data_IF_147616326271
#
_entry.id   IF_147616326271
#
_cell.length_a   1.000
_cell.length_b   1.000
_cell.length_c   1.000
_cell.angle_alpha   90.00
_cell.angle_beta   90.00
_cell.angle_gamma   90.00
#
_symmetry.space_group_name_H-M   'P 1'
#
loop_
_entity.id
_entity.type
_entity.pdbx_description
1 polymer ?
#
# COMPACT_ATOMS: atom_id res chain seq x y z
N UNK A 1 4.53 -7.63 -10.83
CA UNK A 1 4.88 -7.81 -11.96
C UNK A 1 5.93 -6.80 -12.31
N UNK A 2 6.91 -6.86 -12.40
CA UNK A 2 8.60 -5.73 -12.25
C UNK A 2 8.08 -5.06 -14.11
N UNK A 3 8.31 -3.75 -14.68
CA UNK A 3 7.99 -3.76 -16.17
C UNK A 3 9.56 -3.98 -16.19
N UNK A 4 9.60 -4.86 -17.55
CA UNK A 4 10.78 -5.11 -18.05
C UNK A 4 11.91 -4.17 -18.24
N UNK A 5 11.15 -3.33 -18.89
CA UNK A 5 12.23 -1.92 -18.66
C UNK A 5 13.06 -1.65 -17.58
N UNK A 6 12.66 -1.73 -16.70
CA UNK A 6 13.43 -2.00 -15.15
C UNK A 6 14.33 -2.95 -14.98
N UNK A 7 14.23 -4.19 -15.44
CA UNK A 7 14.51 -5.53 -15.42
C UNK A 7 16.28 -5.61 -16.22
N UNK A 8 15.77 -5.47 -17.38
CA UNK A 8 16.50 -5.07 -18.89
C UNK A 8 17.67 -4.14 -18.43
N UNK A 9 17.62 -3.23 -17.39
CA UNK A 9 18.26 -1.31 -17.39
C UNK A 9 20.16 -2.12 -17.35
N UNK A 10 20.71 -1.37 -18.18
CA UNK A 10 21.91 -1.52 -18.07
C UNK A 10 23.13 -0.92 -16.99
N UNK A 11 22.44 0.49 -16.35
CA UNK A 11 22.13 1.38 -15.58
C UNK A 11 22.86 0.76 -14.09
N UNK A 12 24.20 0.84 -13.66
CA UNK A 12 24.19 0.00 -12.56
C UNK A 12 23.66 1.13 -11.16
N UNK A 13 23.93 2.41 -11.35
CA UNK A 13 23.54 3.26 -10.75
C UNK A 13 21.65 3.33 -10.09
N UNK A 14 20.99 2.86 -11.41
CA UNK A 14 19.57 2.55 -11.43
C UNK A 14 19.54 1.23 -10.72
N UNK A 15 20.04 0.27 -10.78
CA UNK A 15 19.74 -1.09 -10.06
C UNK A 15 20.37 -1.11 -8.46
N UNK A 16 21.17 0.25 -8.12
CA UNK A 16 21.39 -0.04 -7.00
C UNK A 16 20.44 0.78 -6.21
N UNK A 17 19.97 2.11 -6.92
CA UNK A 17 18.26 2.57 -5.90
C UNK A 17 17.41 2.28 -6.57
N UNK A 18 17.13 0.59 -7.13
CA UNK A 18 15.89 0.16 -6.82
C UNK A 18 16.46 -1.40 -5.95
N UNK A 19 17.53 -2.00 -5.30
CA UNK A 19 17.64 -2.51 -4.68
C UNK A 19 16.77 -3.03 -3.57
N UNK A 20 16.58 -1.54 -2.62
CA UNK A 20 16.26 -1.40 -1.64
C UNK A 20 14.21 -1.14 -1.75
N UNK A 21 13.86 -1.48 -3.17
CA UNK A 21 12.47 -1.09 -3.31
C UNK A 21 11.80 -2.65 -3.04
N UNK A 22 10.31 -2.58 -2.63
CA UNK A 22 9.59 -3.81 -2.55
C UNK A 22 8.88 -3.62 -3.94
N UNK A 23 8.32 -4.58 -4.16
CA UNK A 23 7.40 -5.06 -5.96
C UNK A 23 6.48 -3.58 -5.29
N UNK A 24 5.84 -3.44 -4.28
CA UNK A 24 4.58 -3.04 -4.72
C UNK A 24 5.14 -1.13 -4.72
N UNK A 25 6.46 -0.56 -4.25
CA UNK A 25 7.41 0.70 -5.19
C UNK A 25 7.34 0.48 -6.22
N UNK A 26 7.49 -0.57 -6.85
CA UNK A 26 8.05 -0.46 -8.19
C UNK A 26 7.12 -0.48 -8.83
N UNK A 27 5.79 -1.12 -8.85
CA UNK A 27 4.15 -0.64 -9.14
C UNK A 27 4.26 0.59 -9.04
N UNK A 28 4.69 1.18 -7.94
CA UNK A 28 3.76 2.49 -7.54
C UNK A 28 4.80 3.68 -8.98
N UNK A 29 5.99 3.50 -8.96
CA UNK A 29 7.10 4.20 -9.78
C UNK A 29 6.50 3.78 -11.80
N UNK A 30 6.28 2.79 -11.23
CA UNK A 30 5.23 2.37 -13.32
C UNK A 30 4.12 3.22 -12.95
N UNK A 31 3.30 3.12 -12.40
CA UNK A 31 2.48 4.32 -12.59
C UNK A 31 2.72 5.84 -12.39
N UNK A 32 4.01 6.28 -11.46
CA UNK A 32 4.27 7.54 -11.42
C UNK A 32 5.23 7.79 -12.60
N UNK A 33 5.47 7.07 -13.15
CA UNK A 33 6.51 7.02 -14.59
C UNK A 33 5.14 7.79 -15.82
N UNK A 34 4.40 6.53 -15.94
CA UNK A 34 3.00 7.15 -16.60
C UNK A 34 2.06 8.15 -16.44
N UNK A 35 1.81 8.87 -14.99
CA UNK A 35 1.31 10.21 -14.89
C UNK A 35 2.35 11.62 -15.20
N UNK A 36 3.75 11.20 -15.05
CA UNK A 36 5.00 12.13 -15.25
C UNK A 36 4.97 12.46 -17.23
N UNK A 37 4.56 11.26 -17.50
CA UNK A 37 5.11 11.02 -18.50
C UNK A 37 3.76 11.91 -19.74
N UNK A 38 1.99 11.42 -19.15
CA UNK A 38 1.23 12.19 -19.33
C UNK A 38 1.32 13.72 -19.63
N UNK A 39 2.06 14.26 -18.02
CA UNK A 39 2.01 15.58 -17.49
C UNK A 39 2.92 16.23 -18.69
N UNK A 40 3.91 15.19 -19.09
CA UNK A 40 4.89 16.53 -19.75
C UNK A 40 4.93 16.18 -21.17
N UNK A 41 4.09 15.72 -21.91
CA UNK A 41 3.93 15.12 -23.21
C UNK A 41 4.58 14.44 -23.80
N UNK A 42 5.70 13.37 -23.27
CA UNK A 42 6.85 12.62 -23.57
C UNK A 42 6.81 11.44 -22.97
N UNK A 43 7.45 10.44 -23.10
CA UNK A 43 8.21 9.54 -22.68
C UNK A 43 8.82 10.18 -21.35
N UNK A 44 9.19 10.00 -20.27
CA UNK A 44 10.01 10.84 -19.28
C UNK A 44 11.17 10.36 -19.07
N UNK A 45 11.30 8.25 -19.50
CA UNK A 45 11.95 7.36 -18.90
C UNK A 45 11.73 7.03 -17.36
N UNK A 46 12.46 5.80 -17.14
CA UNK A 46 12.33 4.91 -15.91
C UNK A 46 13.17 5.65 -15.26
N UNK A 47 14.45 6.01 -16.00
CA UNK A 47 15.59 6.28 -14.58
C UNK A 47 15.02 7.56 -14.14
N UNK A 48 14.99 8.49 -15.02
CA UNK A 48 13.82 9.99 -14.31
C UNK A 48 12.44 9.48 -13.34
N UNK A 49 11.75 8.74 -13.73
CA UNK A 49 10.66 8.72 -12.78
C UNK A 49 10.78 7.64 -11.48
N UNK A 50 12.08 6.94 -11.69
CA UNK A 50 12.79 6.39 -10.59
C UNK A 50 13.53 7.46 -9.23
N UNK A 51 13.89 8.38 -10.13
CA UNK A 51 14.54 9.44 -9.01
C UNK A 51 13.53 10.19 -8.75
N UNK A 52 12.75 10.73 -9.32
CA UNK A 52 12.05 11.65 -8.74
C UNK A 52 11.14 10.71 -7.92
N UNK A 53 10.63 9.63 -7.84
CA UNK A 53 9.94 9.17 -7.32
C UNK A 53 10.61 9.09 -5.68
N UNK A 54 11.73 8.38 -5.82
CA UNK A 54 13.01 8.84 -4.70
C UNK A 54 12.94 9.82 -4.08
N UNK A 55 13.61 11.01 -4.46
CA UNK A 55 13.39 12.34 -3.94
C UNK A 55 11.96 13.00 -3.33
N UNK A 56 11.19 12.80 -4.16
CA UNK A 56 10.03 13.64 -3.99
C UNK A 56 8.19 13.23 -3.57
N UNK A 57 8.54 11.66 -3.98
CA UNK A 57 6.94 11.03 -3.64
C UNK A 57 7.49 9.37 -2.72
N UNK A 58 8.13 8.63 -2.83
CA UNK A 58 8.54 7.75 -1.94
C UNK A 58 8.11 7.49 -0.35
N UNK A 59 8.34 8.89 0.42
CA UNK A 59 7.77 9.09 1.98
C UNK A 59 6.37 9.43 2.08
N UNK A 60 5.62 10.44 1.21
CA UNK A 60 4.44 10.59 0.58
C UNK A 60 3.44 9.27 0.63
N UNK A 61 3.69 8.65 0.09
CA UNK A 61 2.97 7.15 -0.61
C UNK A 61 3.61 6.60 0.52
N UNK A 62 4.52 5.91 0.82
CA UNK A 62 4.61 5.44 1.89
C UNK A 62 3.56 5.64 3.63
N UNK A 63 3.17 6.65 3.63
CA UNK A 63 2.78 7.57 4.44
C UNK A 63 1.33 7.36 3.95
N UNK A 64 0.65 7.67 2.66
CA UNK A 64 -0.61 7.69 2.81
C UNK A 64 -1.03 5.71 2.37
N UNK A 65 0.05 4.45 2.57
CA UNK A 65 -0.40 3.05 2.70
C UNK A 65 -0.23 2.99 3.67
N UNK A 66 0.29 3.10 4.97
CA UNK A 66 0.50 3.46 6.27
C UNK A 66 -1.08 3.75 6.70
N UNK A 67 -1.51 4.83 6.47
CA UNK A 67 -2.42 5.49 6.74
C UNK A 67 -3.94 4.94 6.49
N UNK A 68 -3.96 4.35 4.85
CA UNK A 68 -5.26 3.34 4.31
C UNK A 68 -5.24 2.32 4.86
N UNK A 69 -3.79 1.24 5.26
CA UNK A 69 -4.08 0.50 6.15
C UNK A 69 -4.85 0.33 7.49
N UNK A 70 -4.40 1.22 8.52
CA UNK A 70 -4.82 2.16 9.22
C UNK A 70 -6.75 1.87 9.05
N UNK A 71 -6.59 2.81 8.09
CA UNK A 71 -8.54 3.61 7.76
C UNK A 71 -9.31 1.92 7.51
N UNK A 72 -8.42 0.66 6.97
CA UNK A 72 -8.83 -0.41 6.44
C UNK A 72 -9.14 -1.22 7.29
N UNK A 73 -8.52 -1.21 8.81
CA UNK A 73 -8.52 -1.63 9.48
C UNK A 73 -9.42 -0.80 10.96
N UNK A 74 -9.46 0.41 10.96
CA UNK A 74 -10.94 0.86 11.88
C UNK A 74 -12.02 0.89 11.38
N UNK A 75 -12.07 0.56 9.94
CA UNK A 75 -13.70 -0.02 9.17
C UNK A 75 -13.98 -1.04 9.47
N UNK A 76 -13.10 -2.26 9.71
CA UNK A 76 -12.97 -3.37 10.00
C UNK A 76 -13.51 -3.45 11.54
N UNK A 77 -12.52 -3.17 12.11
CA UNK A 77 -12.90 -2.84 13.67
C UNK A 77 -14.57 -2.35 13.98
N UNK A 78 -14.34 -0.87 13.32
CA UNK A 78 -16.42 -0.87 13.32
C UNK A 78 -17.86 -1.13 12.79
N UNK A 79 -16.98 -2.42 12.05
CA UNK A 79 -18.15 -2.77 11.56
C UNK A 79 -17.88 -4.09 12.48
N UNK A 80 -16.89 -4.65 12.95
CA UNK A 80 -17.05 -6.07 14.09
C UNK A 80 -18.30 -5.23 15.21
N UNK A 81 -17.60 -4.14 16.21
CA UNK A 81 -18.44 -2.83 16.74
C UNK A 81 -19.92 -2.92 17.15
N UNK A 82 -20.39 -2.42 15.62
CA UNK A 82 -22.02 -2.52 14.58
C UNK A 82 -22.43 -3.81 15.20
N UNK A 83 -21.99 -4.91 14.85
CA UNK A 83 -22.06 -6.63 14.42
C UNK A 83 -22.56 -6.76 15.79
N UNK A 84 -21.74 -6.58 16.74
CA UNK A 84 -21.75 -7.27 17.58
C UNK A 84 -22.38 -6.37 19.02
N UNK A 85 -22.82 -5.29 19.20
CA UNK A 85 -24.00 -3.95 19.60
C UNK A 85 -25.82 -4.32 18.70
N UNK A 86 -25.83 -4.57 17.75
CA UNK A 86 -26.67 -5.34 17.26
C UNK A 86 -27.04 -6.29 17.98
N UNK A 87 -26.73 -7.07 18.20
CA UNK A 87 -26.34 -8.85 18.85
C UNK A 87 -26.85 -8.51 20.35
N UNK A 88 -25.84 -7.82 20.85
CA UNK A 88 -26.60 -7.64 22.18
C UNK A 88 -27.79 -6.38 22.54
N UNK A 89 -27.93 -5.85 21.43
CA UNK A 89 -29.52 -4.97 21.45
C UNK A 89 -28.94 -3.90 22.58
N UNK A 90 -27.93 -3.23 22.64
CA UNK A 90 -27.53 -2.03 23.68
C UNK A 90 -25.60 -1.69 22.36
N UNK A 91 -25.33 -0.40 22.99
CA UNK A 91 -23.89 -0.16 22.52
C UNK A 91 -22.79 -0.40 23.35
N UNK A 92 -21.98 -1.97 23.20
CA UNK A 92 -20.67 -2.19 23.18
C UNK A 92 -19.70 -0.97 23.60
N UNK A 93 -19.83 -0.06 22.40
CA UNK A 93 -18.82 0.94 22.78
C UNK A 93 -17.42 0.54 22.73
N UNK A 94 -16.69 0.90 23.39
CA UNK A 94 -14.98 0.51 23.46
C UNK A 94 -14.83 -0.92 23.74
N UNK A 95 -15.67 -1.49 24.47
CA UNK A 95 -15.65 -3.35 24.94
C UNK A 95 -15.55 -4.18 23.53
N UNK A 96 -16.03 -3.83 22.62
CA UNK A 96 -16.40 -4.52 21.42
C UNK A 96 -14.87 -4.18 20.70
N UNK A 97 -14.40 -3.09 21.04
CA UNK A 97 -13.64 -2.91 19.45
C UNK A 97 -11.99 -3.35 20.36
N UNK A 98 -11.96 -3.11 21.37
CA UNK A 98 -10.45 -4.20 22.65
C UNK A 98 -11.01 -5.53 22.30
N UNK A 99 -11.98 -6.05 22.23
CA UNK A 99 -12.22 -7.85 21.75
C UNK A 99 -11.78 -8.02 20.75
N UNK A 100 -12.20 -7.21 19.60
CA UNK A 100 -11.65 -7.30 18.62
C UNK A 100 -9.98 -6.76 17.95
N UNK A 101 -9.65 -6.35 18.62
CA UNK A 101 -8.00 -5.53 18.55
C UNK A 101 -7.70 -7.24 19.31
N UNK A 102 -8.06 -7.53 20.34
CA UNK A 102 -7.16 -8.86 20.92
C UNK A 102 -7.69 -10.42 20.29
N UNK A 103 -8.69 -10.35 19.63
CA UNK A 103 -9.12 -11.91 19.19
C UNK A 103 -9.39 -11.83 17.90
N UNK A 104 -9.80 -10.90 17.34
CA UNK A 104 -9.70 -10.78 15.51
C UNK A 104 -8.81 -9.88 14.58
N UNK A 105 -7.65 -9.22 15.30
CA UNK A 105 -7.28 -7.82 14.37
C UNK A 105 -5.72 -8.45 13.76
N UNK A 106 -4.93 -9.81 15.07
CA UNK A 106 -4.01 -10.29 13.96
C UNK A 106 -4.70 -11.17 12.95
N UNK A 107 -5.51 -12.14 12.88
CA UNK A 107 -6.38 -12.92 11.63
C UNK A 107 -6.77 -11.71 10.92
N UNK A 108 -7.30 -10.93 10.94
CA UNK A 108 -7.59 -10.12 9.99
C UNK A 108 -6.21 -9.79 8.72
N UNK A 109 -5.62 -9.02 9.75
CA UNK A 109 -4.27 -8.76 9.52
C UNK A 109 -3.14 -9.70 8.32
N UNK A 110 -3.36 -11.09 8.69
CA UNK A 110 -2.70 -12.22 8.10
C UNK A 110 -3.98 -12.61 7.03
N UNK A 111 -5.47 -12.50 7.05
CA UNK A 111 -6.42 -12.65 5.75
C UNK A 111 -5.78 -11.46 4.60
N UNK A 112 -5.55 -10.12 5.46
CA UNK A 112 -5.62 -9.49 4.64
C UNK A 112 -4.14 -9.05 3.58
N UNK A 113 -2.89 -9.65 4.75
CA UNK A 113 -1.76 -10.22 3.18
C UNK A 113 -2.16 -11.08 2.38
N UNK A 114 -2.89 -12.29 3.03
CA UNK A 114 -3.14 -13.18 1.62
C UNK A 114 -3.89 -13.01 0.66
N UNK A 115 -5.08 -11.95 0.68
CA UNK A 115 -5.89 -11.32 0.03
C UNK A 115 -4.87 -10.65 -1.18
N UNK A 116 -3.89 -9.12 -0.41
CA UNK A 116 -2.83 -8.83 -1.42
C UNK A 116 -2.23 -9.43 -2.37
N UNK A 117 -1.48 -10.99 -1.79
CA UNK A 117 -1.23 -11.81 -2.50
C UNK A 117 -2.06 -12.56 -3.59
N UNK A 118 -3.37 -12.92 -3.48
CA UNK A 118 -4.00 -13.62 -4.29
C UNK A 118 -4.32 -12.75 -5.69
N UNK A 119 -4.95 -11.13 -5.05
CA UNK A 119 -4.74 -10.20 -6.31
C UNK A 119 -3.75 -9.44 -7.19
N UNK A 120 -2.76 -10.52 -6.76
CA UNK A 120 -1.39 -9.85 -7.41
C UNK A 120 -1.32 -11.03 -8.84
#
# INVERSE_FOLDING_TARGET
>A
MVPDDLMHSKDKELQELIKDLTEEELQAIDTHKYFLSQKMGYDVGIEYAVRDWIQNQSKKWRQERIKQDLKEQFEEMLKYKWIESEKAGYDLGEKACLEWITKYAKQWREWKKKQNQANK
#
